data_IF_521666751354
#
_entry.id   IF_521666751354
#
_cell.length_a   1.000
_cell.length_b   1.000
_cell.length_c   1.000
_cell.angle_alpha   90.00
_cell.angle_beta   90.00
_cell.angle_gamma   90.00
#
_symmetry.space_group_name_H-M   'P 1'
#
loop_
_entity.id
_entity.type
_entity.pdbx_description
1 polymer ?
#
# COMPACT_ATOMS: atom_id res chain seq x y z
N UNK A 1 14.57 77.67 10.81
CA UNK A 1 13.86 76.39 11.18
C UNK A 1 13.03 75.06 10.36
N UNK A 2 13.98 74.48 9.53
CA UNK A 2 13.29 73.44 8.33
C UNK A 2 13.15 72.17 8.94
N UNK A 3 12.10 71.58 9.63
CA UNK A 3 11.82 70.21 9.89
C UNK A 3 12.17 68.95 9.17
N UNK A 4 13.52 68.11 9.65
CA UNK A 4 13.45 67.24 8.68
C UNK A 4 12.60 65.86 9.11
N UNK A 5 11.81 65.40 7.87
CA UNK A 5 11.25 64.31 8.30
C UNK A 5 12.28 63.12 7.78
N UNK A 6 12.46 62.17 8.88
CA UNK A 6 13.09 61.07 8.85
C UNK A 6 12.27 60.45 8.21
N UNK A 7 12.87 59.86 6.81
CA UNK A 7 12.29 58.91 6.05
C UNK A 7 13.01 57.86 6.29
N UNK A 8 12.17 56.80 7.30
CA UNK A 8 12.61 55.16 7.46
C UNK A 8 12.56 54.76 6.59
N UNK A 9 13.11 54.28 5.76
CA UNK A 9 13.51 53.39 4.63
C UNK A 9 13.62 52.16 5.20
N UNK A 10 13.06 51.14 5.20
CA UNK A 10 13.29 49.91 5.72
C UNK A 10 13.20 48.92 5.16
N UNK A 11 14.50 48.83 4.81
CA UNK A 11 15.16 47.87 3.84
C UNK A 11 15.15 46.46 4.33
N UNK A 12 13.65 45.92 3.96
CA UNK A 12 13.63 44.73 3.96
C UNK A 12 14.93 43.69 3.58
N UNK A 13 15.41 43.05 4.32
CA UNK A 13 16.53 42.01 4.18
C UNK A 13 16.07 40.66 3.34
N UNK A 14 16.05 41.38 1.68
CA UNK A 14 15.58 40.31 0.53
C UNK A 14 17.67 39.32 1.24
N UNK A 15 17.40 38.11 2.05
CA UNK A 15 18.02 37.39 2.28
C UNK A 15 18.20 36.72 0.28
N UNK A 16 19.44 37.11 -0.48
CA UNK A 16 19.67 35.81 -1.16
C UNK A 16 19.38 34.19 -1.15
N UNK A 17 18.13 34.19 -1.26
CA UNK A 17 18.57 32.49 -1.43
C UNK A 17 19.44 32.08 -2.54
N UNK A 18 20.18 31.44 -1.88
CA UNK A 18 20.84 30.45 -2.89
C UNK A 18 19.79 29.05 -3.38
N UNK A 19 19.61 29.15 -4.58
CA UNK A 19 19.14 28.22 -4.85
C UNK A 19 19.64 26.57 -4.58
N UNK A 20 18.47 26.33 -3.62
CA UNK A 20 18.73 24.98 -3.04
C UNK A 20 17.51 23.81 -3.33
N UNK A 21 18.88 22.91 -4.40
CA UNK A 21 17.63 22.19 -5.33
C UNK A 21 17.20 20.93 -4.08
N UNK A 22 15.96 20.54 -4.37
CA UNK A 22 15.05 19.97 -3.83
C UNK A 22 15.36 18.27 -4.22
N UNK A 23 15.77 17.16 -3.84
CA UNK A 23 15.76 15.86 -4.32
C UNK A 23 15.56 14.72 -3.09
N UNK A 24 14.97 13.46 -2.98
CA UNK A 24 14.62 12.69 -2.70
C UNK A 24 13.46 12.09 -1.81
N UNK A 25 12.23 12.61 -2.43
CA UNK A 25 11.05 12.19 -2.10
C UNK A 25 10.61 11.10 -3.57
N UNK A 26 10.53 10.20 -3.35
CA UNK A 26 10.56 9.24 -4.79
C UNK A 26 9.46 8.00 -3.84
N UNK A 27 8.90 8.32 -4.07
CA UNK A 27 7.75 6.86 -3.72
C UNK A 27 7.62 6.74 -2.51
N UNK A 28 6.83 8.19 -2.23
CA UNK A 28 6.43 8.22 -0.89
C UNK A 28 4.96 7.97 -0.32
N UNK A 29 4.01 7.65 0.15
CA UNK A 29 2.74 6.97 0.54
C UNK A 29 2.11 7.79 1.61
N UNK A 30 1.23 8.07 0.69
CA UNK A 30 0.04 8.93 2.20
C UNK A 30 -0.80 8.58 3.07
N UNK A 31 -1.30 9.04 3.30
CA UNK A 31 -1.87 8.42 4.91
C UNK A 31 -3.33 7.48 3.98
N UNK A 32 -3.40 7.81 3.07
CA UNK A 32 -4.57 7.10 2.02
C UNK A 32 -4.10 5.60 1.42
N UNK A 33 -2.68 5.61 1.23
CA UNK A 33 -1.95 4.78 0.34
C UNK A 33 -1.68 4.78 -0.60
N UNK A 34 -2.01 6.17 -1.17
CA UNK A 34 -1.40 6.80 -2.59
C UNK A 34 -0.16 6.90 -2.47
N UNK A 35 0.74 6.49 -3.74
CA UNK A 35 2.11 6.72 -4.08
C UNK A 35 2.71 7.83 -4.96
N UNK A 36 3.61 8.81 -4.63
CA UNK A 36 4.01 10.11 -4.87
C UNK A 36 5.24 10.01 -4.96
N UNK A 37 5.69 11.16 -6.02
CA UNK A 37 6.96 10.89 -6.30
C UNK A 37 7.17 12.57 -6.82
N UNK A 38 7.76 13.39 -6.07
CA UNK A 38 8.43 15.42 -6.41
C UNK A 38 8.75 15.07 -7.29
N UNK A 39 9.87 14.24 -8.01
CA UNK A 39 10.60 14.12 -9.55
C UNK A 39 8.94 14.11 -10.49
N UNK A 40 8.53 12.90 -10.13
CA UNK A 40 7.35 13.23 -11.83
C UNK A 40 6.35 14.29 -11.65
N UNK A 41 6.41 14.79 -10.30
CA UNK A 41 5.48 16.10 -10.35
C UNK A 41 6.89 17.17 -11.15
N UNK A 42 7.99 17.14 -11.06
CA UNK A 42 8.71 18.66 -11.48
C UNK A 42 8.98 18.24 -12.58
N UNK A 43 9.60 17.15 -13.09
CA UNK A 43 9.65 16.72 -14.61
C UNK A 43 8.30 17.24 -15.71
N UNK A 44 7.03 16.69 -14.70
CA UNK A 44 5.97 17.07 -15.91
C UNK A 44 5.96 19.01 -15.75
N UNK A 45 6.30 19.29 -15.30
CA UNK A 45 7.06 20.78 -15.46
C UNK A 45 5.72 21.52 -14.08
N UNK A 46 5.36 21.04 -13.43
CA UNK A 46 4.42 21.02 -11.53
C UNK A 46 5.35 22.23 -10.88
N UNK A 47 4.91 22.81 -10.27
CA UNK A 47 5.20 23.62 -9.07
C UNK A 47 5.09 23.11 -7.97
N UNK A 48 5.66 22.86 -6.84
CA UNK A 48 5.53 21.86 -5.56
C UNK A 48 5.46 22.94 -4.27
N UNK A 49 4.08 23.43 -3.84
CA UNK A 49 4.60 23.48 -3.03
C UNK A 49 4.54 22.21 -1.57
N UNK A 50 5.64 22.21 -0.46
CA UNK A 50 5.97 21.40 0.70
C UNK A 50 5.77 21.99 1.71
N UNK A 51 4.27 21.86 2.60
CA UNK A 51 3.78 22.06 3.57
C UNK A 51 4.08 21.34 4.91
N UNK A 52 5.38 21.62 5.48
CA UNK A 52 5.71 20.68 6.77
C UNK A 52 5.07 21.06 7.88
N UNK A 53 4.32 20.29 8.82
CA UNK A 53 3.78 20.61 10.11
C UNK A 53 3.91 19.42 10.78
N UNK A 54 3.53 19.89 12.17
CA UNK A 54 3.67 18.85 13.18
C UNK A 54 1.73 19.80 13.49
N UNK A 55 1.46 18.31 14.85
CA UNK A 55 0.07 18.53 15.46
C UNK A 55 0.02 19.33 16.36
N UNK A 56 1.05 19.32 17.31
CA UNK A 56 1.36 20.44 18.45
C UNK A 56 1.32 21.86 17.80
N UNK A 57 1.30 22.46 16.60
CA UNK A 57 2.09 23.70 16.20
C UNK A 57 0.62 24.56 15.85
N UNK A 58 0.46 25.42 16.80
CA UNK A 58 -0.66 26.24 16.67
C UNK A 58 -0.21 27.46 14.71
N UNK A 59 0.32 27.56 14.84
CA UNK A 59 0.81 28.69 13.68
C UNK A 59 0.32 27.75 12.19
N UNK A 60 0.79 25.94 12.39
CA UNK A 60 0.05 25.13 11.12
C UNK A 60 -1.24 25.23 11.08
N UNK A 61 -1.73 25.02 12.82
CA UNK A 61 -3.56 24.98 12.78
C UNK A 61 -3.43 26.58 11.92
N UNK A 62 -3.46 27.41 12.27
CA UNK A 62 -3.56 29.32 11.90
C UNK A 62 -3.72 28.95 10.24
N UNK A 63 -2.36 28.06 9.68
CA UNK A 63 -2.44 28.09 8.28
C UNK A 63 -2.93 26.72 6.98
N UNK A 64 -3.62 26.39 8.09
CA UNK A 64 -4.38 24.92 7.51
C UNK A 64 -5.02 25.30 6.38
N UNK A 65 -6.12 26.45 6.94
CA UNK A 65 -7.13 26.33 5.92
C UNK A 65 -6.68 27.66 4.63
N UNK A 66 -5.56 28.08 4.76
CA UNK A 66 -5.05 28.97 3.89
C UNK A 66 -4.10 28.07 2.40
N UNK A 67 -3.44 26.94 3.44
CA UNK A 67 -3.48 25.94 2.65
C UNK A 67 -4.07 25.23 1.84
N UNK A 68 -5.04 24.83 2.37
CA UNK A 68 -6.49 24.45 1.67
C UNK A 68 -7.27 25.51 0.22
N UNK A 69 -7.14 26.70 0.74
CA UNK A 69 -7.23 27.74 0.05
C UNK A 69 -6.36 27.62 -1.37
N UNK A 70 -5.18 27.24 -1.13
CA UNK A 70 -4.19 27.31 -2.31
C UNK A 70 -4.59 25.88 -3.11
N UNK A 71 -4.78 25.49 -2.43
CA UNK A 71 -5.13 23.64 -3.23
C UNK A 71 -5.81 24.05 -4.11
N UNK A 72 -6.80 24.15 -3.25
CA UNK A 72 -8.53 24.61 -4.46
C UNK A 72 -8.20 25.72 -5.62
N UNK A 73 -7.83 26.73 -5.17
CA UNK A 73 -7.70 27.44 -6.07
C UNK A 73 -6.68 27.17 -6.98
N UNK A 74 -5.72 26.42 -6.99
CA UNK A 74 -4.54 26.18 -7.53
C UNK A 74 -4.37 24.60 -8.39
N UNK A 75 -6.34 24.43 -8.26
CA UNK A 75 -6.78 22.86 -9.43
C UNK A 75 -6.10 21.42 -8.69
N UNK A 76 -6.35 21.43 -7.45
CA UNK A 76 -6.28 20.35 -6.69
C UNK A 76 -4.99 19.50 -6.83
N UNK A 77 -3.98 19.61 -7.23
CA UNK A 77 -2.77 18.84 -7.91
C UNK A 77 -3.23 18.44 -8.75
N UNK A 78 -3.79 18.94 -9.54
CA UNK A 78 -4.59 18.33 -11.06
C UNK A 78 -3.87 19.40 -11.78
N UNK A 79 -3.30 20.72 -11.50
CA UNK A 79 -3.02 21.61 -12.44
C UNK A 79 -1.19 22.12 -12.40
N UNK A 80 -1.06 23.13 -12.47
CA UNK A 80 0.42 23.46 -12.57
C UNK A 80 1.26 23.97 -10.71
N UNK A 81 0.36 23.65 -9.82
CA UNK A 81 0.49 23.49 -8.12
C UNK A 81 0.42 22.54 -7.71
N UNK A 82 1.18 21.46 -6.86
CA UNK A 82 0.93 20.22 -6.06
C UNK A 82 1.32 21.10 -5.01
N UNK A 83 0.70 20.63 -3.63
CA UNK A 83 0.37 20.26 -2.24
C UNK A 83 0.76 19.23 -1.93
N UNK A 84 1.64 19.08 -0.90
CA UNK A 84 1.89 18.02 -0.03
C UNK A 84 2.50 18.42 1.00
N UNK A 85 1.85 17.91 2.12
CA UNK A 85 1.40 18.38 3.59
C UNK A 85 2.30 17.10 4.12
N UNK A 86 3.19 17.44 5.06
CA UNK A 86 4.70 16.61 5.46
C UNK A 86 4.68 16.51 6.85
N UNK A 87 3.92 15.69 7.70
CA UNK A 87 4.35 15.83 8.95
C UNK A 87 5.78 15.17 9.36
N UNK A 88 6.33 16.53 10.71
CA UNK A 88 7.73 16.01 11.31
C UNK A 88 7.59 15.62 12.41
N UNK A 89 6.91 14.78 13.01
CA UNK A 89 6.69 15.19 14.35
C UNK A 89 7.42 13.40 14.37
N UNK A 90 8.75 12.99 15.46
CA UNK A 90 8.83 12.16 15.85
C UNK A 90 9.04 12.07 17.35
N UNK A 91 8.54 12.46 17.88
CA UNK A 91 7.41 12.34 19.12
C UNK A 91 7.69 10.99 19.59
N UNK A 92 7.70 9.99 20.62
CA UNK A 92 6.92 8.82 21.13
C UNK A 92 5.62 8.70 22.31
N UNK A 93 4.68 8.29 21.58
CA UNK A 93 4.18 7.69 20.22
C UNK A 93 4.05 8.60 19.50
N UNK A 94 4.62 8.05 18.16
CA UNK A 94 4.36 8.45 16.95
C UNK A 94 2.93 8.74 16.43
N UNK A 95 2.50 9.83 15.98
CA UNK A 95 1.32 10.07 15.32
C UNK A 95 1.10 8.58 14.33
N UNK A 96 -0.56 8.23 14.60
CA UNK A 96 -0.60 6.81 13.43
C UNK A 96 -1.24 7.80 12.18
N UNK A 97 -1.75 7.09 10.85
CA UNK A 97 -2.34 8.19 9.93
C UNK A 97 -3.53 8.29 10.48
N UNK A 98 -4.16 8.02 10.91
CA UNK A 98 -5.55 8.30 11.68
C UNK A 98 -5.28 9.10 12.42
N UNK A 99 -4.72 9.92 13.25
CA UNK A 99 -3.82 10.82 13.95
C UNK A 99 -3.87 12.03 13.34
N UNK A 100 -3.30 11.88 12.24
CA UNK A 100 -2.63 12.90 11.08
C UNK A 100 -3.92 13.55 10.32
N UNK A 101 -5.18 12.53 10.08
CA UNK A 101 -6.13 12.67 9.32
C UNK A 101 -6.94 13.40 10.46
N UNK A 102 -7.30 13.42 11.21
CA UNK A 102 -7.76 13.75 12.70
C UNK A 102 -7.62 15.10 12.49
N UNK A 103 -6.23 15.19 12.89
CA UNK A 103 -6.21 16.32 12.83
C UNK A 103 -5.70 17.66 11.54
N UNK A 104 -5.62 17.35 10.20
CA UNK A 104 -5.88 18.04 8.94
C UNK A 104 -7.55 18.31 8.81
N UNK A 105 -8.18 17.23 9.54
CA UNK A 105 -10.00 17.60 9.47
C UNK A 105 -10.16 18.78 10.46
N UNK A 106 -9.69 18.61 12.05
CA UNK A 106 -10.07 20.10 12.65
C UNK A 106 -9.45 21.36 11.86
N UNK A 107 -8.04 20.70 11.61
CA UNK A 107 -7.45 22.42 10.93
C UNK A 107 -8.08 22.53 9.40
N UNK A 108 -9.36 21.99 8.89
CA UNK A 108 -9.91 22.66 8.08
C UNK A 108 -8.95 22.27 6.33
N UNK A 109 -7.92 21.45 6.32
CA UNK A 109 -6.89 21.12 5.45
C UNK A 109 -6.83 19.38 5.09
N UNK A 110 -8.26 18.84 4.24
CA UNK A 110 -8.48 17.83 4.27
C UNK A 110 -8.40 17.82 2.85
N UNK A 111 -7.99 18.28 1.77
CA UNK A 111 -7.59 17.85 0.29
C UNK A 111 -6.62 18.07 -0.16
N UNK A 112 -5.52 18.36 0.20
CA UNK A 112 -3.98 17.71 -0.53
C UNK A 112 -3.74 16.73 0.44
N UNK A 113 -2.39 15.65 0.01
CA UNK A 113 -2.13 14.21 0.38
C UNK A 113 -1.31 14.94 1.75
N UNK A 114 -1.79 13.46 2.57
CA UNK A 114 -0.62 14.03 3.82
C UNK A 114 0.07 13.07 3.94
N UNK A 115 1.39 13.06 4.27
CA UNK A 115 2.36 11.93 4.80
C UNK A 115 2.99 12.22 5.84
N UNK A 116 2.31 10.73 6.44
CA UNK A 116 3.13 10.56 7.79
C UNK A 116 4.23 10.38 7.95
N UNK A 117 5.37 10.60 8.59
CA UNK A 117 6.60 10.34 8.45
C UNK A 117 7.00 8.15 8.90
N UNK A 118 6.34 7.80 9.18
CA UNK A 118 6.23 6.48 10.09
C UNK A 118 5.67 5.36 7.98
N UNK A 119 5.27 6.69 7.74
CA UNK A 119 5.03 5.74 6.12
C UNK A 119 5.79 5.75 5.14
N UNK A 120 7.05 6.77 5.65
CA UNK A 120 8.40 6.28 4.69
C UNK A 120 9.73 6.23 5.20
N UNK A 121 9.26 5.26 6.17
CA UNK A 121 10.55 4.47 7.48
C UNK A 121 11.92 4.51 6.54
N UNK A 122 12.67 5.26 6.91
CA UNK A 122 14.30 4.74 6.63
C UNK A 122 14.91 6.29 6.36
N UNK A 123 15.20 7.26 6.43
CA UNK A 123 16.43 7.68 6.22
C UNK A 123 16.74 8.42 5.09
N UNK A 124 15.78 8.36 4.03
CA UNK A 124 15.56 8.90 2.79
C UNK A 124 14.11 9.38 2.19
N UNK A 125 13.55 9.94 3.57
CA UNK A 125 12.83 10.73 3.16
C UNK A 125 12.62 12.15 3.19
N UNK A 126 11.57 13.51 3.31
CA UNK A 126 11.75 14.83 3.97
C UNK A 126 11.90 15.06 5.06
N UNK A 127 12.12 14.08 5.95
CA UNK A 127 12.81 14.51 7.27
C UNK A 127 14.33 15.37 7.28
N UNK A 128 15.43 14.35 6.04
CA UNK A 128 16.61 15.04 5.80
C UNK A 128 16.36 16.45 5.64
N UNK A 129 15.65 16.53 4.09
CA UNK A 129 15.43 18.20 3.79
C UNK A 129 14.85 19.18 4.75
N UNK A 130 13.91 18.55 5.73
CA UNK A 130 13.66 19.49 6.80
C UNK A 130 13.88 19.76 7.81
N UNK A 131 15.85 18.77 8.20
CA UNK A 131 16.83 19.35 9.55
C UNK A 131 17.71 20.26 8.51
N UNK A 132 17.97 19.82 7.39
CA UNK A 132 19.03 21.08 6.48
C UNK A 132 18.43 22.52 6.58
N UNK A 133 17.09 22.62 6.80
CA UNK A 133 16.27 23.91 6.30
C UNK A 133 16.35 24.86 7.92
N UNK A 134 16.79 24.25 8.82
CA UNK A 134 16.69 24.99 10.12
C UNK A 134 15.76 24.50 11.31
N UNK A 135 15.12 23.76 10.90
CA UNK A 135 14.17 23.41 11.87
C UNK A 135 13.08 24.21 12.70
N UNK A 136 11.51 24.12 12.05
CA UNK A 136 10.97 24.92 13.37
C UNK A 136 9.23 24.71 13.51
N UNK A 137 8.75 25.50 13.64
CA UNK A 137 6.65 25.39 13.46
C UNK A 137 6.43 25.99 12.63
N UNK A 138 5.73 25.07 11.36
CA UNK A 138 4.64 25.60 9.86
C UNK A 138 6.19 26.11 9.00
N UNK A 139 6.60 25.04 8.31
CA UNK A 139 7.37 25.56 7.18
C UNK A 139 6.98 25.09 6.01
N UNK A 140 7.14 26.24 5.32
CA UNK A 140 6.16 26.21 3.50
C UNK A 140 7.63 26.51 2.64
N UNK A 141 7.46 25.80 1.68
CA UNK A 141 8.74 25.36 0.41
C UNK A 141 7.60 25.56 -1.09
N UNK A 142 8.27 26.42 -1.66
CA UNK A 142 7.79 26.80 -3.23
C UNK A 142 9.15 26.06 -4.26
N UNK A 143 8.84 24.72 -4.90
CA UNK A 143 9.72 24.21 -5.67
C UNK A 143 9.33 24.58 -7.17
N UNK A 144 10.34 25.04 -8.05
CA UNK A 144 10.63 25.35 -9.07
C UNK A 144 10.94 23.80 -10.18
N UNK A 145 9.82 23.24 -11.26
CA UNK A 145 10.37 22.81 -11.76
C UNK A 145 11.72 23.09 -13.29
N UNK A 146 11.57 23.83 -13.04
CA UNK A 146 12.82 24.75 -14.28
C UNK A 146 14.31 24.07 -13.77
N UNK A 147 14.27 23.66 -11.95
CA UNK A 147 16.30 23.66 -11.74
C UNK A 147 15.93 22.77 -10.45
N UNK A 148 14.44 22.48 -10.03
CA UNK A 148 14.17 22.16 -8.54
C UNK A 148 14.95 22.74 -7.72
N UNK A 149 15.15 24.04 -8.16
CA UNK A 149 15.42 24.86 -6.89
C UNK A 149 14.02 25.52 -5.43
N UNK A 150 13.96 25.77 -4.28
CA UNK A 150 13.51 26.19 -3.48
C UNK A 150 13.46 27.93 -3.99
N UNK A 151 12.16 28.34 -4.54
CA UNK A 151 11.98 30.05 -4.92
C UNK A 151 11.05 30.72 -4.26
N UNK A 152 10.55 29.93 -3.39
CA UNK A 152 10.03 30.63 -2.00
C UNK A 152 10.41 29.84 -0.66
N UNK A 153 10.13 30.34 0.56
CA UNK A 153 10.37 29.59 1.82
C UNK A 153 9.39 30.76 3.05
N UNK A 154 8.82 30.46 3.62
CA UNK A 154 8.53 30.83 4.79
C UNK A 154 8.85 30.12 5.86
N UNK A 155 8.61 30.32 7.10
CA UNK A 155 8.38 29.89 8.41
C UNK A 155 7.47 30.34 9.49
N UNK A 156 6.47 29.97 10.30
CA UNK A 156 5.33 30.51 10.71
C UNK A 156 4.06 30.12 10.22
N UNK A 157 3.24 31.19 10.52
CA UNK A 157 2.17 31.47 10.54
C UNK A 157 1.91 31.80 8.69
N UNK A 158 1.45 30.63 7.92
CA UNK A 158 1.63 31.36 6.39
C UNK A 158 1.49 32.75 5.67
N UNK A 159 1.78 33.12 4.92
CA UNK A 159 0.97 34.38 4.52
C UNK A 159 0.79 33.71 3.42
N UNK A 160 -0.19 33.81 3.00
CA UNK A 160 -1.18 33.46 1.69
C UNK A 160 -1.23 34.25 1.02
N UNK A 161 -0.62 35.93 0.87
CA UNK A 161 -0.71 36.27 -0.26
C UNK A 161 0.86 36.64 -0.68
N UNK A 162 1.69 36.27 0.10
CA UNK A 162 2.71 36.29 -0.97
C UNK A 162 3.44 35.30 -1.17
N UNK A 163 2.92 34.27 -0.72
CA UNK A 163 2.87 33.08 -1.35
C UNK A 163 2.14 32.67 -2.89
N UNK A 164 0.81 33.29 -2.60
CA UNK A 164 0.24 33.85 -4.25
C UNK A 164 0.83 34.88 -5.22
N UNK A 165 1.17 35.39 -4.42
CA UNK A 165 1.99 36.45 -5.24
C UNK A 165 3.42 35.86 -5.98
N UNK A 166 4.24 35.31 -5.47
CA UNK A 166 5.37 34.32 -5.52
C UNK A 166 4.55 33.12 -6.78
N UNK A 167 3.34 32.45 -6.71
CA UNK A 167 2.75 31.74 -7.78
C UNK A 167 2.54 32.67 -8.79
N UNK A 168 1.43 33.48 -8.97
CA UNK A 168 1.28 34.47 -10.09
C UNK A 168 2.16 35.09 -10.42
N UNK A 169 3.71 35.13 -10.61
CA UNK A 169 4.84 35.59 -11.08
C UNK A 169 5.84 34.55 -11.86
N UNK A 170 5.04 33.29 -11.32
CA UNK A 170 5.96 32.33 -12.10
C UNK A 170 5.12 31.21 -12.71
N UNK A 171 4.01 30.94 -12.02
CA UNK A 171 2.65 29.75 -12.70
C UNK A 171 1.75 31.11 -13.29
N UNK A 172 1.69 30.47 -14.41
CA UNK A 172 0.59 30.63 -15.48
C UNK A 172 -0.90 30.00 -15.33
N UNK A 173 -1.38 30.97 -14.48
CA UNK A 173 -3.01 30.23 -13.86
C UNK A 173 -3.81 30.44 -14.59
N UNK A 174 -4.39 28.88 -15.29
CA UNK A 174 -5.46 28.48 -15.99
C UNK A 174 -4.95 27.90 -17.08
N UNK A 175 -3.22 27.56 -17.06
CA UNK A 175 -2.89 26.27 -18.18
C UNK A 175 -3.72 25.37 -18.47
N UNK A 176 -4.31 24.87 -20.00
CA UNK A 176 -4.82 23.63 -19.65
C UNK A 176 -3.39 22.73 -20.22
N UNK A 177 -3.33 21.79 -18.75
CA UNK A 177 -2.50 21.11 -18.84
C UNK A 177 -2.83 19.99 -19.31
N UNK A 178 -2.05 18.69 -20.30
CA UNK A 178 -2.09 17.65 -20.38
C UNK A 178 -1.15 16.98 -19.90
N UNK A 179 -1.54 15.76 -18.95
CA UNK A 179 -0.90 14.94 -17.81
C UNK A 179 -1.02 13.70 -18.41
N UNK A 180 0.58 13.08 -18.49
CA UNK A 180 0.65 11.32 -18.86
C UNK A 180 1.15 10.65 -17.93
N UNK A 181 -0.01 9.59 -17.09
CA UNK A 181 0.40 9.28 -15.94
C UNK A 181 0.58 7.09 -16.44
N UNK A 182 1.93 6.76 -16.29
CA UNK A 182 1.74 5.33 -16.62
C UNK A 182 1.94 4.79 -14.55
N UNK A 183 1.13 3.44 -14.70
CA UNK A 183 1.07 3.02 -13.70
C UNK A 183 0.59 1.52 -13.98
N UNK A 184 1.52 0.76 -13.35
CA UNK A 184 1.09 -0.94 -12.96
C UNK A 184 1.01 -1.50 -12.17
N UNK A 185 -0.06 -2.19 -11.57
CA UNK A 185 -0.94 -2.59 -10.58
C UNK A 185 -1.57 -3.43 -10.21
N UNK A 186 -1.49 -4.27 -9.16
CA UNK A 186 -2.50 -5.97 -8.71
C UNK A 186 -3.37 -5.78 -8.82
N UNK A 187 -4.16 -6.13 -9.14
CA UNK A 187 -6.05 -5.95 -8.81
C UNK A 187 -6.79 -4.77 -9.34
N UNK A 188 -6.88 -3.62 -8.12
CA UNK A 188 -7.16 -2.68 -8.91
C UNK A 188 -6.08 -1.22 -8.53
N UNK A 189 -6.49 -0.40 -9.07
CA UNK A 189 -5.56 1.12 -8.91
C UNK A 189 -6.74 2.47 -8.52
N UNK A 190 -6.50 2.89 -7.95
CA UNK A 190 -7.50 4.00 -7.50
C UNK A 190 -6.17 5.03 -8.22
N UNK A 191 -7.24 6.28 -9.07
CA UNK A 191 -6.95 6.86 -9.63
C UNK A 191 -8.06 8.36 -9.26
N UNK A 192 -7.57 9.40 -8.83
CA UNK A 192 -8.31 10.53 -8.26
C UNK A 192 -9.72 9.93 -7.95
N UNK A 193 -9.66 9.15 -6.93
CA UNK A 193 -11.01 8.63 -6.00
C UNK A 193 -11.57 7.78 -7.10
N UNK A 194 -11.02 7.31 -8.13
CA UNK A 194 -11.80 6.49 -9.32
C UNK A 194 -11.14 4.89 -8.98
N UNK A 195 -11.82 4.00 -9.19
CA UNK A 195 -10.81 2.51 -8.93
C UNK A 195 -11.31 1.81 -9.87
N UNK A 196 -10.09 1.35 -10.78
CA UNK A 196 -9.91 0.70 -11.94
C UNK A 196 -9.50 -0.62 -11.26
N UNK A 197 -10.04 -1.81 -12.07
CA UNK A 197 -9.93 -3.33 -12.39
C UNK A 197 -9.55 -3.63 -13.67
N UNK A 198 -9.38 -3.04 -14.44
CA UNK A 198 -8.78 -3.03 -15.35
C UNK A 198 -7.51 -2.54 -16.13
N UNK A 199 -7.08 -2.77 -17.27
CA UNK A 199 -5.85 -2.18 -17.96
C UNK A 199 -6.73 -1.17 -19.09
N UNK A 200 -6.19 0.00 -19.18
CA UNK A 200 -6.44 0.81 -20.44
C UNK A 200 -6.04 2.14 -20.51
N UNK A 201 -6.14 2.95 -20.89
CA UNK A 201 -6.45 4.21 -20.90
C UNK A 201 -7.31 4.93 -20.52
N UNK A 202 -7.18 5.83 -19.49
CA UNK A 202 -8.10 6.77 -18.62
C UNK A 202 -8.21 7.97 -18.88
N UNK A 203 -8.88 8.67 -19.45
CA UNK A 203 -9.49 10.10 -19.12
C UNK A 203 -9.67 10.30 -18.18
N UNK A 204 -9.28 11.82 -17.83
CA UNK A 204 -10.35 12.89 -16.53
C UNK A 204 -10.01 14.08 -17.72
N UNK A 205 -10.98 14.99 -17.27
CA UNK A 205 -11.03 16.67 -17.75
C UNK A 205 -11.57 17.10 -16.25
N UNK A 206 -10.54 17.87 -16.00
CA UNK A 206 -10.30 18.19 -14.80
C UNK A 206 -10.83 19.93 -15.00
N UNK A 207 -11.81 20.46 -14.15
CA UNK A 207 -12.23 22.47 -14.49
C UNK A 207 -12.57 23.08 -12.88
N UNK A 208 -11.85 23.60 -12.39
CA UNK A 208 -11.67 24.19 -11.14
C UNK A 208 -12.24 25.29 -11.55
N UNK A 209 -12.66 26.06 -10.45
CA UNK A 209 -12.89 27.87 -10.28
C UNK A 209 -12.08 28.84 -11.30
N UNK A 210 -11.23 28.29 -10.87
CA UNK A 210 -9.96 29.82 -11.64
C UNK A 210 -9.88 28.93 -12.99
N UNK A 211 -10.52 28.47 -13.94
CA UNK A 211 -10.64 28.23 -15.55
C UNK A 211 -9.43 26.67 -16.02
N UNK A 212 -8.88 26.28 -14.96
CA UNK A 212 -7.86 25.38 -15.28
C UNK A 212 -8.86 24.34 -15.97
N UNK A 213 -8.98 24.32 -17.14
CA UNK A 213 -9.40 22.99 -17.53
C UNK A 213 -8.22 21.81 -18.76
N UNK A 214 -8.21 20.60 -17.53
CA UNK A 214 -7.07 20.01 -17.88
C UNK A 214 -7.63 18.76 -18.05
N UNK A 215 -6.63 18.25 -19.11
CA UNK A 215 -7.24 16.71 -19.31
C UNK A 215 -5.89 15.66 -19.16
N UNK A 216 -5.89 14.63 -18.26
CA UNK A 216 -4.84 13.86 -17.64
C UNK A 216 -5.93 12.16 -18.13
N UNK A 217 -4.46 11.56 -18.88
CA UNK A 217 -4.81 10.42 -19.22
C UNK A 217 -3.72 9.39 -18.74
N UNK A 218 -4.37 8.61 -17.66
CA UNK A 218 -3.84 7.51 -17.00
C UNK A 218 -3.43 6.25 -18.42
N UNK A 219 -2.58 5.99 -18.68
CA UNK A 219 -2.26 4.48 -18.89
C UNK A 219 -1.58 3.09 -18.09
N UNK A 220 -2.90 2.41 -17.89
CA UNK A 220 -3.11 1.40 -16.62
C UNK A 220 -2.66 -0.01 -17.31
N UNK A 221 -2.02 -0.43 -16.31
CA UNK A 221 -1.30 -2.00 -16.59
C UNK A 221 -2.16 -2.07 -15.16
N UNK A 222 -3.25 -2.92 -15.40
CA UNK A 222 -3.63 -4.24 -14.27
C UNK A 222 -3.23 -5.37 -14.38
N UNK A 223 -2.04 -6.23 -13.44
CA UNK A 223 -1.65 -7.95 -13.49
C UNK A 223 -3.19 -8.07 -12.30
N UNK A 224 -3.45 -9.60 -12.55
CA UNK A 224 -4.64 -10.18 -11.42
C UNK A 224 -3.64 -11.41 -10.55
N UNK A 225 -3.93 -10.84 -9.47
CA UNK A 225 -3.99 -12.08 -8.45
C UNK A 225 -4.25 -13.39 -9.01
N UNK A 226 -3.73 -14.45 -8.50
CA UNK A 226 -4.47 -15.59 -9.03
C UNK A 226 -4.99 -16.26 -7.24
N UNK A 227 -5.21 -17.22 -7.50
CA UNK A 227 -5.55 -18.36 -6.58
C UNK A 227 -6.17 -19.80 -7.01
N UNK A 228 -5.23 -20.88 -6.40
CA UNK A 228 -5.40 -21.91 -6.73
C UNK A 228 -5.46 -22.75 -5.70
N UNK A 229 -6.12 -23.85 -6.05
CA UNK A 229 -6.51 -25.24 -4.49
C UNK A 229 -6.17 -26.36 -5.16
N UNK A 230 -5.69 -27.28 -4.21
CA UNK A 230 -5.45 -28.30 -4.99
C UNK A 230 -5.58 -29.58 -3.36
N UNK A 231 -5.47 -30.34 -3.79
CA UNK A 231 -6.25 -31.62 -2.69
C UNK A 231 -5.36 -32.64 -2.76
N UNK A 232 -4.42 -33.08 -1.49
CA UNK A 232 -3.25 -34.21 -1.74
C UNK A 232 -3.51 -35.91 -0.14
N UNK A 233 -3.64 -36.68 -0.51
CA UNK A 233 -3.85 -37.36 0.79
C UNK A 233 -2.69 -38.42 0.90
N UNK A 234 -1.81 -38.32 1.68
CA UNK A 234 -0.82 -39.47 2.00
C UNK A 234 -0.64 -40.05 3.69
N UNK A 235 -0.87 -41.04 3.46
CA UNK A 235 0.06 -41.74 4.30
C UNK A 235 1.11 -41.18 5.99
N UNK A 236 2.03 -40.28 4.91
CA UNK A 236 2.84 -39.74 5.88
C UNK A 236 2.92 -38.09 5.91
N UNK A 237 3.78 -37.75 6.68
CA UNK A 237 3.53 -36.09 6.67
C UNK A 237 4.55 -35.86 5.62
N UNK A 238 4.16 -34.17 5.19
CA UNK A 238 4.84 -33.92 3.10
C UNK A 238 5.47 -32.76 4.02
N UNK A 239 6.33 -32.51 2.51
CA UNK A 239 6.72 -31.05 2.52
C UNK A 239 5.79 -30.45 1.56
N UNK A 240 5.42 -28.87 1.93
CA UNK A 240 5.03 -28.47 1.21
C UNK A 240 5.33 -26.30 1.62
N UNK A 241 5.94 -26.04 0.55
CA UNK A 241 6.19 -24.74 1.08
C UNK A 241 7.40 -24.69 1.91
N UNK A 242 8.14 -25.28 1.68
CA UNK A 242 9.38 -25.72 2.91
C UNK A 242 8.81 -26.25 4.46
N UNK A 243 7.02 -25.85 4.57
CA UNK A 243 6.70 -26.46 6.00
C UNK A 243 6.20 -28.06 6.08
N UNK A 244 6.51 -28.83 7.01
CA UNK A 244 6.80 -29.98 7.12
C UNK A 244 4.76 -30.22 7.52
N UNK A 245 4.09 -30.84 6.85
CA UNK A 245 2.92 -31.05 7.41
C UNK A 245 2.43 -32.53 8.06
N UNK A 246 1.92 -32.04 8.96
CA UNK A 246 1.79 -33.78 9.58
C UNK A 246 0.52 -33.75 9.66
N UNK A 247 -0.40 -33.42 9.69
CA UNK A 247 -1.69 -33.23 10.09
C UNK A 247 -3.00 -32.90 8.72
N UNK A 248 -4.19 -33.32 8.76
CA UNK A 248 -5.18 -33.35 8.33
C UNK A 248 -5.26 -31.72 8.06
N UNK A 249 -5.73 -30.89 7.21
CA UNK A 249 -5.96 -30.01 7.47
C UNK A 249 -5.90 -28.73 6.02
N UNK A 250 -6.47 -27.67 5.66
CA UNK A 250 -5.93 -26.60 5.21
C UNK A 250 -5.30 -25.72 5.01
N UNK A 251 -3.83 -25.80 4.36
CA UNK A 251 -3.05 -25.21 4.38
C UNK A 251 -2.77 -23.94 3.22
N UNK A 252 -2.47 -22.90 3.32
CA UNK A 252 -2.22 -21.66 2.68
C UNK A 252 -0.84 -20.97 2.52
N UNK A 253 -0.77 -20.35 1.32
CA UNK A 253 0.57 -19.71 1.45
C UNK A 253 0.31 -18.64 0.27
N UNK A 254 1.01 -17.86 0.92
CA UNK A 254 1.26 -16.50 -0.72
C UNK A 254 2.14 -16.64 -1.52
N UNK A 255 2.12 -16.45 -2.98
CA UNK A 255 2.99 -16.78 -3.50
C UNK A 255 3.12 -15.78 -4.55
N UNK A 256 4.00 -15.04 -4.98
CA UNK A 256 4.14 -13.73 -5.83
C UNK A 256 4.06 -14.20 -7.53
N UNK A 257 3.60 -13.98 -8.31
CA UNK A 257 3.33 -14.48 -10.14
C UNK A 257 3.95 -14.11 -10.79
N UNK A 258 4.69 -14.45 -11.82
CA UNK A 258 5.74 -14.17 -12.26
C UNK A 258 5.38 -12.36 -13.05
N UNK A 259 3.90 -11.89 -12.72
CA UNK A 259 4.12 -10.56 -13.09
C UNK A 259 4.25 -9.75 -12.07
N UNK A 260 4.48 -10.26 -10.46
CA UNK A 260 4.82 -9.40 -9.32
C UNK A 260 3.57 -9.46 -8.60
N UNK A 261 2.63 -9.81 -8.86
CA UNK A 261 1.52 -10.10 -7.77
C UNK A 261 1.18 -10.87 -7.04
N UNK A 262 1.30 -11.02 -5.71
CA UNK A 262 1.03 -12.25 -5.29
C UNK A 262 -0.48 -12.94 -4.77
N UNK A 263 -0.57 -13.85 -4.76
CA UNK A 263 -1.36 -15.25 -5.35
C UNK A 263 -1.79 -16.18 -4.11
N UNK A 264 -2.52 -17.12 -3.98
CA UNK A 264 -2.90 -17.53 -3.13
C UNK A 264 -3.01 -18.88 -2.95
N UNK A 265 -2.34 -19.97 -3.01
CA UNK A 265 -2.10 -21.36 -3.21
C UNK A 265 -2.69 -21.88 -2.07
N UNK A 266 -3.68 -22.64 -1.92
CA UNK A 266 -4.05 -23.74 -1.00
C UNK A 266 -4.10 -25.22 -1.11
N UNK A 267 -3.72 -25.90 -0.14
CA UNK A 267 -3.50 -27.23 -0.30
C UNK A 267 -4.33 -27.91 0.97
N UNK A 268 -5.15 -28.77 0.50
CA UNK A 268 -6.62 -29.62 1.06
C UNK A 268 -5.43 -30.78 1.76
N UNK A 269 -4.38 -31.16 2.96
CA UNK A 269 -4.21 -32.59 2.75
C UNK A 269 -4.97 -33.06 3.48
N UNK A 270 -4.80 -34.60 3.43
CA UNK A 270 -5.57 -35.46 4.38
C UNK A 270 -4.61 -36.36 4.48
N UNK A 271 -4.32 -36.30 5.95
CA UNK A 271 -3.22 -37.67 6.07
C UNK A 271 -4.29 -38.61 6.02
N UNK A 272 -3.86 -39.98 5.81
CA UNK A 272 -4.95 -40.98 5.74
C UNK A 272 -4.19 -41.85 6.96
N UNK A 273 -4.74 -41.92 7.95
CA UNK A 273 -4.84 -42.88 9.26
C UNK A 273 -5.22 -43.91 8.85
N UNK A 274 -4.21 -44.47 8.10
CA UNK A 274 -4.53 -46.50 7.60
C UNK A 274 -4.62 -46.94 8.80
N UNK A 275 -5.58 -47.16 8.93
CA UNK A 275 -5.93 -47.63 10.70
C UNK A 275 -7.26 -49.18 10.11
N UNK A 276 -6.77 -49.38 8.53
CA UNK A 276 -7.58 -50.93 8.43
C UNK A 276 -6.26 -52.09 8.28
N UNK A 277 -5.87 -52.10 9.67
CA UNK A 277 -5.65 -53.90 9.60
C UNK A 277 -5.84 -53.58 11.29
N UNK A 278 -5.95 -54.55 11.98
CA UNK A 278 -5.91 -55.20 13.45
C UNK A 278 -6.88 -54.71 14.30
N UNK A 279 -8.55 -54.79 14.36
CA UNK A 279 -9.37 -54.84 15.36
C UNK A 279 -10.44 -54.89 15.14
N UNK A 280 -10.84 -56.42 15.10
CA UNK A 280 -12.26 -57.25 16.22
C UNK A 280 -12.74 -58.23 15.06
N UNK A 281 -12.36 -59.55 15.32
CA UNK A 281 -13.19 -60.27 14.97
C UNK A 281 -12.98 -61.45 15.64
N UNK A 282 -12.82 -61.26 17.20
CA UNK A 282 -11.96 -62.42 18.08
C UNK A 282 -13.33 -63.41 17.68
N UNK A 283 -13.76 -64.35 17.40
CA UNK A 283 -14.31 -65.68 17.58
C UNK A 283 -13.42 -66.98 18.79
N UNK A 284 -13.19 -66.77 19.98
CA UNK A 284 -12.12 -68.12 20.93
C UNK A 284 -11.01 -67.30 20.55
N UNK A 285 -10.19 -68.25 21.41
CA UNK A 285 -8.83 -67.46 22.10
C UNK A 285 -7.85 -67.55 20.90
N UNK A 286 -8.54 -67.65 19.60
CA UNK A 286 -7.31 -68.23 18.19
C UNK A 286 -7.18 -66.54 17.66
N UNK A 287 -6.03 -66.05 17.52
CA UNK A 287 -5.84 -64.89 16.32
C UNK A 287 -5.74 -65.46 14.79
N UNK A 288 -6.61 -64.58 14.07
CA UNK A 288 -6.41 -65.17 12.89
C UNK A 288 -5.37 -64.22 12.07
N UNK A 289 -4.71 -64.92 11.62
CA UNK A 289 -3.62 -64.68 10.37
C UNK A 289 -4.05 -63.87 9.47
N UNK A 290 -5.18 -64.23 8.54
CA UNK A 290 -5.60 -64.60 7.26
C UNK A 290 -6.55 -64.99 7.15
N UNK A 291 -7.75 -64.22 6.29
CA UNK A 291 -8.76 -64.61 5.31
C UNK A 291 -8.74 -64.71 4.18
N UNK A 292 -9.07 -66.18 3.25
CA UNK A 292 -8.51 -65.81 1.69
C UNK A 292 -9.84 -66.81 1.19
N UNK A 293 -10.05 -66.91 -0.01
CA UNK A 293 -10.67 -67.76 -0.41
C UNK A 293 -10.30 -69.05 -1.34
N UNK A 294 -10.77 -69.47 -2.23
CA UNK A 294 -10.17 -71.52 -2.78
C UNK A 294 -9.01 -70.71 -3.70
N UNK A 295 -8.75 -69.73 -3.85
CA UNK A 295 -7.38 -69.45 -4.89
C UNK A 295 -6.72 -68.86 -3.92
N UNK A 296 -6.86 -68.40 -2.83
CA UNK A 296 -5.90 -67.78 -1.39
C UNK A 296 -5.66 -65.98 -1.96
N UNK A 297 -6.78 -65.88 -2.20
CA UNK A 297 -6.96 -64.20 -2.52
C UNK A 297 -7.31 -63.76 -1.09
N UNK A 298 -7.07 -62.67 -1.15
CA UNK A 298 -8.16 -61.83 0.14
C UNK A 298 -8.86 -61.30 0.63
N UNK A 299 -10.48 -61.96 0.98
CA UNK A 299 -11.55 -61.39 0.57
C UNK A 299 -12.10 -61.26 1.53
N UNK A 300 -12.61 -60.12 2.06
CA UNK A 300 -13.20 -59.64 3.47
C UNK A 300 -14.62 -59.21 2.85
N UNK A 301 -15.61 -59.58 2.60
CA UNK A 301 -17.23 -59.01 2.90
C UNK A 301 -17.94 -59.75 1.10
N UNK A 302 -17.54 -60.84 0.52
CA UNK A 302 -18.30 -61.94 -0.46
C UNK A 302 -18.83 -62.41 0.23
N UNK A 303 -20.01 -62.03 0.26
CA UNK A 303 -21.53 -63.28 0.37
C UNK A 303 -21.61 -64.41 -0.06
N UNK A 304 -22.28 -65.23 0.14
CA UNK A 304 -21.89 -66.75 -0.26
C UNK A 304 -20.98 -67.48 -1.37
N UNK A 305 -19.54 -66.90 -0.45
CA UNK A 305 -18.34 -67.72 -1.08
C UNK A 305 -17.76 -68.73 0.52
N UNK A 306 -16.93 -69.62 -0.29
CA UNK A 306 -16.65 -70.37 0.85
C UNK A 306 -14.81 -69.86 1.11
N UNK A 307 -15.15 -69.54 2.81
CA UNK A 307 -13.67 -69.14 2.85
C UNK A 307 -13.02 -69.87 3.80
N UNK A 308 -11.45 -69.47 3.88
CA UNK A 308 -10.47 -70.12 4.53
C UNK A 308 -9.86 -69.09 5.98
N UNK A 309 -10.41 -69.50 6.99
CA UNK A 309 -9.78 -68.53 7.98
C UNK A 309 -7.99 -69.25 8.36
N UNK A 310 -7.23 -68.82 8.32
CA UNK A 310 -5.74 -69.41 8.62
C UNK A 310 -6.07 -68.48 9.78
N UNK A 311 -5.24 -69.50 11.22
CA UNK A 311 -4.77 -68.66 12.32
C UNK A 311 -3.64 -68.76 12.33
N UNK A 312 -3.26 -67.81 13.81
CA UNK A 312 -1.36 -67.94 13.47
C UNK A 312 -0.93 -68.90 14.89
N UNK A 313 -1.42 -70.19 15.05
CA UNK A 313 -1.45 -71.40 15.94
C UNK A 313 -1.18 -72.22 14.25
N UNK A 314 -1.44 -72.18 13.52
CA UNK A 314 -0.99 -72.63 11.87
C UNK A 314 -2.52 -73.96 11.92
N UNK A 315 -3.26 -73.52 12.41
CA UNK A 315 -4.80 -74.42 12.19
C UNK A 315 -5.79 -73.50 11.00
N UNK A 316 -6.35 -74.29 10.31
CA UNK A 316 -7.41 -73.83 9.59
C UNK A 316 -8.80 -74.24 9.43
N UNK A 317 -9.33 -72.90 9.66
CA UNK A 317 -10.88 -73.46 9.71
C UNK A 317 -11.33 -73.10 7.91
N UNK A 318 -12.46 -73.56 7.66
CA UNK A 318 -13.52 -73.61 6.38
C UNK A 318 -14.77 -73.02 6.84
N UNK A 319 -15.28 -71.96 6.45
CA UNK A 319 -16.36 -71.34 6.77
C UNK A 319 -17.35 -70.75 5.43
N UNK A 320 -18.70 -71.06 5.21
CA UNK A 320 -19.55 -70.23 4.36
C UNK A 320 -20.03 -69.94 4.81
N UNK A 321 -19.76 -68.02 4.35
CA UNK A 321 -20.78 -67.10 4.99
C UNK A 321 -22.28 -67.28 3.58
N UNK A 322 -22.93 -67.75 4.55
CA UNK A 322 -24.55 -67.53 4.14
C UNK A 322 -24.87 -66.22 4.56
N UNK A 323 -25.66 -65.70 4.01
CA UNK A 323 -26.66 -64.47 4.10
C UNK A 323 -27.85 -64.86 2.79
#
# INVERSE_FOLDING_TARGET
>A
MKKFYSLLIAISFVFNINAQTVSGFNNIVDVNGNTHSLSTYLNDGKYVILNFYLETCGNCMASAPKIQSIYDDYGQNLCEVIVLNLIVDNSSPYPSDQDCIDWMTNAGCTGPPNFNYQASSGSLGWGQFYSVHGGGFGQYYLVSPDDNSVIHSQTGVLDEQALRAVLNNNVTVGASNTGNTSATACDSYTWNGQTYTSSGNYDQSFSNSSGCDSLHTLSLTINSSNSGSGSYTSPTPVSWQGQTISSSGSYSATLTNVLGCDSIATLNFTLSTSSTLENDISFGTKKIFKIVDMLGRSNLGDKNKTLFYLYQDGTVEKKLIIE
#
